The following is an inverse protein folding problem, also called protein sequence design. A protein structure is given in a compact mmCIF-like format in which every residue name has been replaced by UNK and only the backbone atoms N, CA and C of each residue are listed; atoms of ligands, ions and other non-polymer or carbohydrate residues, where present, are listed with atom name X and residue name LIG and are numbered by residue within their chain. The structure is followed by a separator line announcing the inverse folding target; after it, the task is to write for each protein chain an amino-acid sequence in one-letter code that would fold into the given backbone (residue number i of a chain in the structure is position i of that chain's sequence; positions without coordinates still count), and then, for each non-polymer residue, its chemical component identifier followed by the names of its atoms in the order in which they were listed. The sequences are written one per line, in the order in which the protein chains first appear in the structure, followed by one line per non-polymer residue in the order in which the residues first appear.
data_IF_101877627315
#
_entry.id   IF_101877627315
#
_cell.length_a   1.000
_cell.length_b   1.000
_cell.length_c   1.000
_cell.angle_alpha   90.00
_cell.angle_beta   90.00
_cell.angle_gamma   90.00
#
_symmetry.space_group_name_H-M   'P 1'
#
loop_
_entity.id
_entity.type
_entity.pdbx_description
1 polymer ?
#
# COMPACT_ATOMS: atom_id res chain seq x y z
N UNK A 1 -10.62 -14.56 7.48
CA UNK A 1 -10.44 -13.35 6.66
C UNK A 1 -8.97 -13.73 6.15
N UNK A 2 -9.03 -14.24 4.63
CA UNK A 2 -7.84 -14.75 3.92
C UNK A 2 -7.48 -13.27 3.55
N UNK A 3 -6.41 -13.37 3.49
CA UNK A 3 -5.41 -12.05 3.23
C UNK A 3 -4.27 -12.53 1.53
N UNK A 4 -4.71 -11.84 0.49
CA UNK A 4 -4.33 -11.72 -0.72
C UNK A 4 -2.70 -10.77 -0.58
N UNK A 5 -1.97 -11.22 -1.13
CA UNK A 5 -0.44 -10.90 -0.52
C UNK A 5 0.04 -10.77 -2.26
N UNK A 6 0.50 -9.86 -2.49
CA UNK A 6 0.94 -9.55 -4.08
C UNK A 6 2.55 -8.66 -3.48
N UNK A 7 3.45 -9.64 -4.46
CA UNK A 7 4.78 -8.68 -3.95
C UNK A 7 5.57 -8.53 -5.48
N UNK A 8 5.98 -7.35 -5.56
CA UNK A 8 6.71 -6.54 -6.66
C UNK A 8 8.01 -6.37 -6.53
N UNK A 9 8.57 -6.37 -7.31
CA UNK A 9 10.41 -6.88 -7.56
C UNK A 9 10.79 -6.24 -8.86
N UNK A 10 10.24 -4.87 -9.80
CA UNK A 10 10.32 -4.63 -10.77
C UNK A 10 11.63 -3.86 -10.37
N UNK A 11 12.55 -3.75 -11.39
CA UNK A 11 14.19 -3.11 -11.14
C UNK A 11 14.03 -1.59 -11.82
N UNK A 12 14.46 -0.57 -10.65
CA UNK A 12 14.67 0.47 -11.08
C UNK A 12 13.99 1.60 -10.75
N UNK A 13 14.81 2.39 -9.70
CA UNK A 13 14.29 3.34 -8.92
C UNK A 13 12.68 3.62 -8.95
N UNK A 14 11.68 3.75 -8.09
CA UNK A 14 10.11 3.00 -8.01
C UNK A 14 9.70 2.64 -8.56
N UNK A 15 10.37 1.56 -9.65
CA UNK A 15 9.71 0.09 -10.64
C UNK A 15 8.68 -0.31 -9.59
N UNK A 16 9.04 -1.09 -8.54
CA UNK A 16 8.16 -1.28 -7.85
C UNK A 16 6.79 -0.96 -6.72
N UNK A 17 7.60 0.21 -6.76
CA UNK A 17 6.20 1.01 -5.92
C UNK A 17 5.28 1.17 -7.40
N UNK A 18 5.47 1.94 -8.47
CA UNK A 18 4.22 2.26 -9.45
C UNK A 18 4.02 1.03 -9.77
N UNK A 19 4.15 -0.17 -10.18
CA UNK A 19 3.82 -1.17 -10.36
C UNK A 19 2.70 -1.81 -9.00
N UNK A 20 3.35 -1.80 -7.94
CA UNK A 20 1.96 -1.78 -6.55
C UNK A 20 1.10 -1.11 -6.79
N UNK A 21 1.21 0.78 -6.99
CA UNK A 21 0.01 1.37 -7.04
C UNK A 21 -0.83 0.99 -8.34
N UNK A 22 -0.45 0.87 -9.35
CA UNK A 22 -1.02 0.39 -10.75
C UNK A 22 -1.88 -0.82 -10.41
N UNK A 23 -1.26 -1.51 -9.33
CA UNK A 23 -1.85 -2.95 -8.99
C UNK A 23 -3.09 -2.07 -8.11
N UNK A 24 -3.02 -1.62 -6.65
CA UNK A 24 -3.74 -1.37 -6.37
C UNK A 24 -5.35 -0.44 -6.76
N UNK A 25 -5.17 0.29 -8.29
CA UNK A 25 -5.58 1.68 -8.50
C UNK A 25 -6.54 0.21 -9.61
N UNK A 26 -5.86 -0.67 -10.59
CA UNK A 26 -6.61 -1.72 -11.12
C UNK A 26 -7.91 -2.15 -10.22
N UNK A 27 -7.66 -2.61 -9.36
CA UNK A 27 -8.01 -3.35 -8.24
C UNK A 27 -9.12 -2.46 -7.30
N UNK A 28 -9.20 -1.01 -7.45
CA UNK A 28 -10.07 -0.06 -7.24
C UNK A 28 -9.65 0.51 -5.71
N UNK A 29 -8.57 0.24 -5.28
CA UNK A 29 -7.79 0.59 -3.91
C UNK A 29 -6.77 2.32 -4.06
N UNK A 30 -7.65 3.29 -2.70
CA UNK A 30 -7.04 4.02 -2.71
C UNK A 30 -5.50 4.22 -1.81
N UNK A 31 -4.33 4.36 -2.02
CA UNK A 31 -3.44 3.93 -1.40
C UNK A 31 -3.16 5.50 -0.65
N UNK A 32 -2.84 5.36 0.61
CA UNK A 32 -2.26 6.88 1.69
C UNK A 32 -1.26 7.20 0.72
N UNK A 33 -1.09 8.24 1.70
CA UNK A 33 0.32 9.26 1.36
C UNK A 33 1.42 8.35 1.85
N UNK A 34 2.64 9.13 0.80
CA UNK A 34 4.26 7.79 0.94
C UNK A 34 4.66 8.79 2.71
N UNK A 35 5.49 7.76 3.05
CA UNK A 35 6.30 8.18 4.27
C UNK A 35 7.38 7.26 3.99
N UNK A 36 8.50 7.50 4.25
CA UNK A 36 10.15 7.13 3.65
C UNK A 36 10.11 5.95 4.92
N UNK A 37 10.41 4.65 4.88
CA UNK A 37 10.65 3.64 5.68
C UNK A 37 9.01 3.52 6.64
N UNK A 38 8.22 3.87 5.69
CA UNK A 38 6.78 3.55 6.75
C UNK A 38 5.57 2.65 5.88
N UNK A 39 5.21 1.79 6.16
CA UNK A 39 3.90 1.55 5.41
C UNK A 39 3.06 2.32 4.82
N UNK A 40 2.46 1.95 3.84
CA UNK A 40 1.01 2.80 3.54
C UNK A 40 0.11 2.23 3.29
N UNK A 41 -1.22 2.74 3.77
CA UNK A 41 -2.75 2.55 4.52
C UNK A 41 -3.70 1.96 2.75
N UNK A 42 -4.35 1.34 2.38
CA UNK A 42 -5.06 0.81 1.75
C UNK A 42 -6.64 0.72 2.21
N UNK A 43 -7.41 1.43 1.50
CA UNK A 43 -9.01 1.24 1.95
C UNK A 43 -9.64 1.79 -0.13
N UNK A 44 -10.45 0.21 0.00
CA UNK A 44 -11.48 0.28 -1.54
C UNK A 44 -12.44 1.20 -1.51
N UNK A 45 -12.40 1.97 -2.45
CA UNK A 45 -13.29 3.13 -2.93
C UNK A 45 -12.15 4.28 -2.91
N UNK A 46 -12.71 5.50 -3.66
CA UNK A 46 -12.56 6.74 -3.75
C UNK A 46 -12.04 7.30 -1.90
N UNK A 47 -10.95 7.36 -1.09
CA UNK A 47 -10.41 8.38 -0.11
C UNK A 47 -8.94 8.65 -0.42
N UNK A 48 -8.91 9.46 0.92
CA UNK A 48 -8.15 10.89 1.02
C UNK A 48 -7.18 9.84 2.16
N UNK A 49 -6.35 8.90 2.29
CA UNK A 49 -5.71 8.55 3.37
C UNK A 49 -4.93 8.99 3.49
N UNK A 50 -4.69 9.74 5.07
CA UNK A 50 -3.31 10.31 5.44
C UNK A 50 -2.19 9.39 5.76
N UNK A 51 -0.98 10.01 5.77
CA UNK A 51 0.54 9.55 6.06
C UNK A 51 0.32 8.58 7.18
N UNK A 52 0.96 7.36 7.19
CA UNK A 52 1.03 5.89 8.21
C UNK A 52 0.99 6.91 9.69
N UNK A 53 2.07 7.59 9.91
CA UNK A 53 2.41 7.64 11.07
C UNK A 53 1.36 9.13 11.58
N UNK A 54 0.68 9.05 11.31
CA UNK A 54 -0.88 10.17 11.72
C UNK A 54 -1.56 9.34 11.47
N UNK A 55 -1.70 8.47 10.82
CA UNK A 55 -3.04 7.46 11.70
C UNK A 55 -2.93 6.87 12.71
N UNK A 56 -4.07 7.14 13.70
CA UNK A 56 -4.64 6.41 14.85
C UNK A 56 -4.23 5.18 14.70
N UNK A 57 -4.68 3.96 16.05
CA UNK A 57 -4.24 2.89 16.22
C UNK A 57 -5.70 2.22 15.27
N UNK A 58 -6.89 3.00 15.94
CA UNK A 58 -7.89 2.37 15.45
C UNK A 58 -8.14 2.55 13.78
N UNK A 59 -7.78 3.60 13.06
CA UNK A 59 -7.87 3.67 11.38
C UNK A 59 -6.82 3.18 10.94
N UNK A 60 -5.54 2.73 11.71
CA UNK A 60 -4.75 1.90 10.97
C UNK A 60 -5.82 0.36 10.81
N UNK A 61 -6.48 0.10 12.04
CA UNK A 61 -7.38 -1.72 11.72
C UNK A 61 -8.42 -1.58 10.91
N UNK A 62 -9.17 -0.16 10.30
CA UNK A 62 -10.21 0.34 9.76
C UNK A 62 -9.81 0.21 8.30
N UNK A 63 -8.67 -0.31 8.14
CA UNK A 63 -7.52 -0.20 6.73
C UNK A 63 -8.14 -1.63 5.86
N UNK A 64 -8.57 -1.70 4.98
CA UNK A 64 -8.72 -2.90 3.94
C UNK A 64 -7.27 -3.86 3.69
N UNK A 65 -6.00 -2.52 3.53
CA UNK A 65 -4.77 -3.42 3.64
C UNK A 65 -3.51 -2.52 3.60
N UNK A 66 -2.46 -2.60 3.21
CA UNK A 66 -1.52 -1.74 3.62
C UNK A 66 -0.34 -2.49 2.11
N UNK A 67 0.82 -1.51 1.86
CA UNK A 67 1.84 -1.59 1.27
C UNK A 67 2.56 -1.20 1.95
N UNK A 68 4.10 -2.35 1.81
CA UNK A 68 5.47 -2.19 2.63
C UNK A 68 6.66 -2.51 1.79
N UNK A 69 7.69 -2.16 2.04
CA UNK A 69 8.91 -2.77 1.33
C UNK A 69 9.62 -1.44 1.01
N UNK A 70 10.76 -1.62 0.19
CA UNK A 70 11.70 -0.79 -0.67
C UNK A 70 11.08 0.13 -1.18
N UNK A 71 9.94 1.37 -1.13
CA UNK A 71 9.48 2.08 -2.15
C UNK A 71 10.63 2.40 -3.40
N UNK A 72 11.98 2.59 -3.07
CA UNK A 72 13.12 3.08 -4.13
C UNK A 72 13.53 2.06 -4.99
N UNK A 73 13.70 1.28 -4.37
CA UNK A 73 14.47 0.15 -5.25
C UNK A 73 13.76 -1.64 -4.75
N UNK A 74 12.89 -1.67 -4.48
CA UNK A 74 12.06 -2.64 -4.12
C UNK A 74 12.51 -3.63 -3.04
N UNK A 75 12.12 -5.08 -3.08
CA UNK A 75 10.36 -5.25 -3.06
C UNK A 75 9.55 -4.38 -2.99
N UNK A 76 8.01 -4.49 -3.39
CA UNK A 76 7.24 -3.56 -2.71
C UNK A 76 6.03 -5.01 -2.45
N UNK A 77 5.59 -4.81 -1.31
CA UNK A 77 4.31 -5.99 -0.84
C UNK A 77 2.94 -5.41 -0.53
N UNK A 78 1.94 -5.79 -1.40
CA UNK A 78 0.94 -5.12 -1.31
C UNK A 78 -0.05 -6.47 -0.16
N UNK A 79 -0.67 -6.53 0.85
CA UNK A 79 -1.16 -6.88 1.63
C UNK A 79 -2.98 -6.48 1.67
N UNK A 80 -4.03 -7.06 1.18
CA UNK A 80 -5.75 -6.61 1.57
C UNK A 80 -6.15 -7.93 1.96
N UNK A 81 -7.15 -7.64 3.14
CA UNK A 81 -8.12 -8.26 3.67
C UNK A 81 -9.17 -8.72 2.63
N UNK A 82 -9.43 -9.83 2.54
CA UNK A 82 -11.18 -10.53 1.73
C UNK A 82 -11.86 -10.47 3.12
#
# INVERSE_FOLDING_TARGET
MSKIVMTFADKGDFAALYAAERWCADNGYSVGSGCAGMPRGLLRGEWVIAKWRNLTGQERADLDGQMTGDFRNGPVTVTVKE
#
